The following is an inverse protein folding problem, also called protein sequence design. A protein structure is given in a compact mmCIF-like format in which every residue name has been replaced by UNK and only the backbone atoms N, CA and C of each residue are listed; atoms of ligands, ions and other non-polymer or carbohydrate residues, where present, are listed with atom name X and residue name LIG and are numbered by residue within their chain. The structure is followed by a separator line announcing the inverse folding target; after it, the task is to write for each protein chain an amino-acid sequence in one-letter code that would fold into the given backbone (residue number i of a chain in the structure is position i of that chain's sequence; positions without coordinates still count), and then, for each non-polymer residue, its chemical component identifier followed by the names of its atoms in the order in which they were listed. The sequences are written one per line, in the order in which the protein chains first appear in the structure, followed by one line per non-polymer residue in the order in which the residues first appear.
data_IF_778949812659
#
_entry.id   IF_778949812659
#
_cell.length_a   1.000
_cell.length_b   1.000
_cell.length_c   1.000
_cell.angle_alpha   90.00
_cell.angle_beta   90.00
_cell.angle_gamma   90.00
#
_symmetry.space_group_name_H-M   'P 1'
#
loop_
_entity.id
_entity.type
_entity.pdbx_description
1 polymer ?
#
# COMPACT_ATOMS: atom_id res chain seq x y z
N UNK A 1 17.33 2.74 -4.33
CA UNK A 1 16.03 1.94 -4.96
C UNK A 1 15.42 2.45 -5.82
N UNK A 2 15.52 2.10 -6.60
CA UNK A 2 14.48 2.61 -8.46
C UNK A 2 13.19 2.53 -8.17
N UNK A 3 12.98 3.91 -8.32
CA UNK A 3 11.30 3.78 -8.22
C UNK A 3 10.11 3.84 -9.36
N UNK A 4 9.40 3.29 -9.26
CA UNK A 4 8.54 2.95 -10.36
C UNK A 4 7.17 4.13 -10.37
N UNK A 5 7.47 5.06 -11.17
CA UNK A 5 6.64 6.54 -11.26
C UNK A 5 6.14 6.66 -9.54
N UNK A 6 7.57 7.35 -9.38
CA UNK A 6 7.59 7.51 -8.38
C UNK A 6 7.74 6.97 -6.95
N UNK A 7 7.33 5.61 -7.17
CA UNK A 7 6.47 4.92 -5.98
C UNK A 7 7.87 3.67 -5.81
N UNK A 8 8.11 3.36 -4.66
CA UNK A 8 8.10 1.74 -4.23
C UNK A 8 7.93 0.68 -5.06
N UNK A 9 8.46 0.19 -5.93
CA UNK A 9 7.98 -1.20 -6.57
C UNK A 9 6.69 -2.16 -6.06
N UNK A 10 6.79 -2.37 -4.60
CA UNK A 10 6.26 -2.71 -4.04
C UNK A 10 4.98 -2.41 -3.43
N UNK A 11 4.90 -0.79 -3.68
CA UNK A 11 3.66 -0.07 -3.31
C UNK A 11 3.22 -0.14 -5.04
N UNK A 12 4.25 -0.14 -5.65
CA UNK A 12 3.23 0.25 -7.10
C UNK A 12 2.52 -1.10 -7.67
N UNK A 13 3.23 -2.49 -7.08
CA UNK A 13 2.68 -3.64 -7.65
C UNK A 13 1.10 -3.82 -6.94
N UNK A 14 1.36 -3.19 -5.60
CA UNK A 14 -0.25 -3.34 -4.74
C UNK A 14 -1.18 -2.08 -5.74
N UNK A 15 -0.74 -0.88 -5.89
CA UNK A 15 -2.00 -0.31 -6.95
C UNK A 15 -2.36 -0.84 -8.22
N UNK A 16 -1.71 -1.83 -8.84
CA UNK A 16 -1.80 -2.31 -9.87
C UNK A 16 -2.86 -3.45 -9.17
N UNK A 17 -2.63 -4.34 -8.18
CA UNK A 17 -3.51 -5.33 -7.64
C UNK A 17 -5.09 -4.71 -7.53
N UNK A 18 -5.00 -3.54 -6.63
CA UNK A 18 -6.39 -3.22 -6.89
C UNK A 18 -7.31 -2.46 -7.65
N UNK A 19 -6.09 -1.69 -8.50
CA UNK A 19 -6.59 -1.61 -9.32
C UNK A 19 -7.48 -2.56 -10.90
N UNK A 20 -7.32 -3.92 -10.54
CA UNK A 20 -7.34 -5.23 -11.45
C UNK A 20 -8.54 -5.59 -10.45
N UNK A 21 -8.59 -5.43 -9.45
CA UNK A 21 -9.56 -6.10 -8.34
C UNK A 21 -10.88 -5.18 -8.80
N UNK A 22 -11.06 -4.16 -8.56
CA UNK A 22 -11.21 -2.70 -8.74
C UNK A 22 -12.13 -3.05 -10.09
N UNK A 23 -11.71 -3.46 -11.23
CA UNK A 23 -12.22 -3.50 -12.81
C UNK A 23 -13.12 -4.77 -12.88
N UNK A 24 -12.57 -6.09 -11.96
CA UNK A 24 -13.51 -6.97 -12.05
C UNK A 24 -15.00 -6.46 -11.39
N UNK A 25 -15.07 -5.43 -10.49
CA UNK A 25 -15.54 -5.80 -9.53
C UNK A 25 -16.93 -4.43 -10.82
N UNK A 26 -16.98 -3.86 -11.76
CA UNK A 26 -18.03 -2.44 -11.81
C UNK A 26 -16.71 -1.52 -11.91
N UNK A 27 -15.35 -1.75 -11.90
CA UNK A 27 -14.89 -0.82 -11.29
C UNK A 27 -14.99 -0.08 -9.77
N UNK A 28 -15.76 -1.20 -9.32
CA UNK A 28 -15.49 -0.95 -7.64
C UNK A 28 -14.74 -1.51 -6.43
N UNK A 29 -13.92 -1.22 -5.72
CA UNK A 29 -12.89 -1.67 -4.75
C UNK A 29 -14.09 -2.06 -3.64
N UNK A 30 -14.32 -3.88 -3.49
CA UNK A 30 -14.81 -4.06 -2.43
C UNK A 30 -14.50 -4.36 -1.40
N UNK A 31 -14.98 -4.45 -0.01
CA UNK A 31 -15.14 -4.23 1.37
C UNK A 31 -13.46 -5.49 1.88
N UNK A 32 -13.43 -6.12 1.07
CA UNK A 32 -12.52 -7.48 1.48
C UNK A 32 -11.11 -6.25 0.94
N UNK A 33 -11.09 -5.78 -0.63
CA UNK A 33 -9.80 -5.30 -0.68
C UNK A 33 -9.49 -4.48 -0.04
N UNK A 34 -10.70 -3.46 0.55
CA UNK A 34 -10.54 -2.09 1.10
C UNK A 34 -10.02 -2.95 2.83
N UNK A 35 -10.32 -3.73 3.49
CA UNK A 35 -10.02 -4.52 4.66
C UNK A 35 -8.28 -5.26 4.26
N UNK A 36 -7.84 -5.89 3.16
CA UNK A 36 -6.75 -5.78 2.86
C UNK A 36 -5.63 -5.01 2.63
N UNK A 37 -5.81 -3.86 2.23
CA UNK A 37 -5.10 -2.50 2.24
C UNK A 37 -5.43 -1.74 3.40
N UNK A 38 -6.15 -1.42 4.53
CA UNK A 38 -6.14 -0.85 5.99
C UNK A 38 -5.27 -1.74 6.50
N UNK A 39 -5.44 -3.21 6.67
CA UNK A 39 -4.13 -4.30 7.04
C UNK A 39 -3.06 -3.59 7.07
N UNK A 40 -2.59 -3.78 5.37
CA UNK A 40 -1.56 -3.95 5.51
C UNK A 40 -0.70 -2.30 5.82
N UNK A 41 -1.58 -1.11 5.55
CA UNK A 41 -1.14 -0.36 6.65
C UNK A 41 -0.69 0.21 7.64
N UNK A 42 -1.71 -1.32 8.05
CA UNK A 42 -0.94 -0.86 10.02
C UNK A 42 -0.04 -2.02 10.14
N UNK A 43 -0.33 -2.99 9.19
CA UNK A 43 1.08 -4.43 9.54
C UNK A 43 2.48 -4.01 8.52
N UNK A 44 2.63 -3.10 8.07
CA UNK A 44 3.72 -2.53 7.25
C UNK A 44 3.85 -1.45 7.50
N UNK A 45 3.72 -0.59 8.55
CA UNK A 45 3.83 0.90 8.57
C UNK A 45 5.03 1.65 7.13
N UNK A 46 6.31 1.00 8.18
CA UNK A 46 7.45 0.98 7.33
C UNK A 46 7.29 1.44 5.83
N UNK A 47 6.54 0.45 4.66
CA UNK A 47 6.51 0.56 3.29
C UNK A 47 5.99 1.80 2.88
N UNK A 48 4.89 2.44 4.08
CA UNK A 48 4.04 3.80 3.67
C UNK A 48 4.76 5.06 4.41
N UNK A 49 5.33 4.82 4.85
CA UNK A 49 5.47 6.26 5.95
C UNK A 49 6.23 7.04 4.65
N UNK A 50 7.14 6.64 3.99
CA UNK A 50 7.80 7.82 3.27
C UNK A 50 7.34 7.83 1.50
N UNK A 51 6.02 7.22 1.43
CA UNK A 51 5.25 7.46 0.04
C UNK A 51 4.66 8.42 -0.10
N UNK A 52 4.86 8.96 -1.07
CA UNK A 52 4.31 10.16 -1.53
C UNK A 52 2.57 9.95 -1.84
N UNK A 53 1.48 10.72 -1.56
CA UNK A 53 -0.26 10.01 -1.29
C UNK A 53 -0.11 10.38 -2.85
N UNK A 54 0.57 11.85 -3.44
CA UNK A 54 0.33 12.16 -4.76
C UNK A 54 0.38 11.68 -6.07
N UNK A 55 1.87 10.63 -5.82
CA UNK A 55 2.39 10.07 -6.36
C UNK A 55 1.50 8.25 -6.81
N UNK A 56 0.91 7.92 -5.40
CA UNK A 56 0.21 7.23 -5.33
C UNK A 56 -0.95 7.31 -5.82
N UNK A 57 -1.65 8.45 -5.88
CA UNK A 57 -3.16 8.69 -6.50
C UNK A 57 -3.44 8.73 -8.14
N UNK A 58 -1.70 9.13 -8.46
CA UNK A 58 -1.51 9.47 -9.88
C UNK A 58 -1.44 8.12 -10.57
N UNK A 59 -0.47 7.18 -10.08
CA UNK A 59 -0.87 5.68 -10.26
C UNK A 59 -1.71 4.93 -10.34
N UNK A 60 -2.71 5.01 -9.24
CA UNK A 60 -4.09 4.58 -8.82
C UNK A 60 -4.92 5.03 -10.06
N UNK A 61 -5.10 6.34 -10.32
CA UNK A 61 -5.84 6.86 -11.33
C UNK A 61 -5.01 6.21 -13.00
N UNK A 62 -4.27 6.13 -13.15
CA UNK A 62 -3.50 5.76 -14.22
C UNK A 62 -4.02 4.26 -14.61
N UNK A 63 -3.66 3.49 -13.15
CA UNK A 63 -4.12 2.21 -13.41
C UNK A 63 -5.99 1.84 -13.89
N UNK A 64 -6.56 3.16 -14.03
CA UNK A 64 -7.66 3.29 -14.42
C UNK A 64 -8.94 2.83 -13.35
N UNK A 65 -8.69 3.42 -11.75
CA UNK A 65 -9.43 3.39 -10.93
C UNK A 65 -10.64 4.20 -10.31
N UNK A 66 -11.37 3.96 -10.35
CA UNK A 66 -12.49 5.41 -10.14
C UNK A 66 -11.95 6.57 -9.04
N UNK A 67 -11.86 7.36 -9.09
CA UNK A 67 -11.72 8.65 -8.12
C UNK A 67 -11.86 8.73 -6.76
N UNK A 68 -13.33 7.81 -6.58
CA UNK A 68 -14.31 7.54 -5.21
C UNK A 68 -13.24 6.43 -4.90
N UNK A 69 -12.91 5.60 -5.07
CA UNK A 69 -12.01 4.25 -4.21
C UNK A 69 -10.66 5.02 -4.43
N UNK A 70 -9.95 5.59 -5.33
CA UNK A 70 -8.85 6.12 -4.91
C UNK A 70 -8.77 7.27 -3.67
N UNK A 71 -9.73 7.95 -3.64
CA UNK A 71 -10.10 8.74 -2.77
C UNK A 71 -9.84 8.44 -1.26
N UNK A 72 -10.61 7.10 -0.81
CA UNK A 72 -10.36 6.32 -0.21
C UNK A 72 -9.15 5.69 0.09
N UNK A 73 -8.29 5.13 -0.49
CA UNK A 73 -6.81 4.46 -0.47
C UNK A 73 -6.23 5.40 -0.25
N UNK A 74 -6.31 7.09 -0.95
CA UNK A 74 -5.24 8.07 -0.14
C UNK A 74 -5.70 8.34 1.17
N UNK A 75 -7.14 8.67 1.56
CA UNK A 75 -7.26 8.94 2.81
C UNK A 75 -7.08 8.28 3.71
N UNK A 76 -7.20 6.75 3.51
CA UNK A 76 -6.01 5.70 4.54
C UNK A 76 -4.93 5.52 4.86
N UNK A 77 -4.23 6.02 3.71
CA UNK A 77 -2.54 6.17 3.47
C UNK A 77 -2.62 7.42 4.48
N UNK A 78 -3.29 8.45 4.00
CA UNK A 78 -2.60 9.76 5.04
C UNK A 78 -2.95 9.38 6.45
N UNK A 79 -4.14 8.54 7.14
CA UNK A 79 -4.63 8.89 8.04
C UNK A 79 -3.23 7.47 9.02
N UNK A 80 -2.90 7.05 8.19
CA UNK A 80 -1.60 5.96 8.80
C UNK A 80 -0.66 6.34 8.92
N UNK A 81 -0.30 7.22 7.62
CA UNK A 81 1.11 8.17 7.86
C UNK A 81 0.85 9.31 9.30
N UNK A 82 0.28 9.57 9.48
CA UNK A 82 -0.37 10.94 10.47
C UNK A 82 -0.73 9.80 12.03
N UNK A 83 -0.06 8.75 11.88
CA UNK A 83 -0.15 7.75 13.31
C UNK A 83 -1.68 7.22 13.48
N UNK A 84 -2.48 7.61 12.68
CA UNK A 84 -4.02 7.03 12.99
C UNK A 84 -3.94 5.38 12.59
N UNK A 85 -4.68 5.16 14.39
CA UNK A 85 -4.96 3.57 13.35
C UNK A 85 -6.47 3.24 12.49
N UNK A 86 -6.01 2.13 11.58
CA UNK A 86 -7.30 1.78 10.97
C UNK A 86 -7.54 0.22 11.24
N UNK A 87 -9.18 -0.03 10.91
CA UNK A 87 -9.53 -1.12 11.68
C UNK A 87 -9.77 -1.52 10.28
N UNK A 88 -8.87 -3.11 10.11
CA UNK A 88 -9.53 -3.85 9.42
C UNK A 88 -10.77 -4.90 9.46
N UNK A 89 -11.06 -5.50 8.78
CA UNK A 89 -12.06 -6.91 8.96
C UNK A 89 -10.80 -7.84 9.94
N UNK A 90 -11.86 -8.15 10.84
CA UNK A 90 -11.50 -9.30 11.69
C UNK A 90 -10.30 -10.77 10.65
N UNK A 91 -11.21 -11.17 9.60
CA UNK A 91 -10.39 -11.83 8.59
C UNK A 91 -9.16 -10.99 7.85
N UNK A 92 -9.12 -10.27 7.75
CA UNK A 92 -7.80 -10.22 6.99
C UNK A 92 -7.02 -8.81 8.38
N UNK A 93 -6.95 -9.15 9.51
CA UNK A 93 -5.99 -7.73 10.64
C UNK A 93 -4.76 -8.32 10.54
N UNK A 94 -4.28 -9.71 10.04
CA UNK A 94 -2.81 -10.10 9.48
C UNK A 94 -2.23 -9.68 8.51
N UNK A 95 -3.38 -9.34 7.33
CA UNK A 95 -3.01 -9.37 5.86
C UNK A 95 -1.55 -8.74 5.50
N UNK A 96 -0.73 -9.14 4.93
CA UNK A 96 0.00 -8.21 4.02
C UNK A 96 0.31 -8.71 2.66
N UNK A 97 0.36 -7.23 1.55
CA UNK A 97 0.63 -7.59 0.88
C UNK A 97 1.73 -8.62 -0.11
N UNK A 98 2.51 -9.28 -0.80
CA UNK A 98 3.39 -9.26 -1.58
C UNK A 98 3.58 -8.33 -2.78
N UNK A 99 4.71 -8.00 -3.26
CA UNK A 99 6.10 -8.48 -2.57
C UNK A 99 6.28 -7.71 -1.10
N UNK A 100 7.02 -8.05 -0.34
CA UNK A 100 7.35 -7.70 0.51
C UNK A 100 8.17 -6.10 0.56
N UNK A 101 8.08 -4.87 1.29
CA UNK A 101 8.81 -3.96 1.50
C UNK A 101 10.23 -4.36 1.01
N UNK A 102 10.91 -3.42 0.18
CA UNK A 102 12.30 -3.06 -0.59
C UNK A 102 12.79 -3.34 1.26
N UNK A 103 14.16 -3.97 0.86
CA UNK A 103 14.87 -3.96 1.86
C UNK A 103 15.75 -2.52 1.72
N UNK A 104 15.46 -1.65 3.11
CA UNK A 104 16.66 -0.72 2.84
C UNK A 104 17.71 -0.95 3.18
N UNK A 105 18.57 -0.41 1.74
CA UNK A 105 20.19 -1.12 1.59
C UNK A 105 21.06 -0.69 3.38
N UNK A 106 20.51 -0.84 4.74
CA UNK A 106 21.38 -0.66 5.31
C UNK A 106 22.27 -2.31 5.08
N UNK A 107 23.85 -2.26 4.83
CA UNK A 107 24.29 -3.59 5.52
C UNK A 107 24.19 -3.85 6.42
N UNK A 108 23.47 -4.79 6.84
CA UNK A 108 23.78 -5.70 7.90
C UNK A 108 25.57 -6.07 8.42
N UNK A 109 25.56 -4.80 9.27
CA UNK A 109 26.71 -4.94 10.46
C UNK A 109 26.72 -6.58 11.00
N UNK A 110 26.62 -7.25 10.38
CA UNK A 110 27.37 -8.51 10.80
C UNK A 110 28.66 -8.47 11.56
N UNK A 111 28.80 -7.89 12.55
CA UNK A 111 30.23 -7.71 13.54
C UNK A 111 29.85 -9.36 14.02
N UNK A 112 30.43 -10.25 13.27
CA UNK A 112 31.44 -11.35 13.55
C UNK A 112 32.64 -11.33 14.52
N UNK A 113 31.84 -10.62 15.89
CA UNK A 113 33.03 -10.59 16.72
C UNK A 113 32.39 -10.54 18.23
N UNK A 114 31.84 -11.83 18.42
CA UNK A 114 31.58 -11.94 19.70
C UNK A 114 31.28 -13.19 19.56
#
# INVERSE_FOLDING_TARGET
MELVDGLPPSVASIAAFLATKAKAYDNHLKWNEQAMFKADLMNLRHRWRSVDSVAFRSKCLAEGMRGEDVGLLVGWLEKAQAGRRLVPSKSYRTFRFNPPPEETAFPSYNNDRW
#
